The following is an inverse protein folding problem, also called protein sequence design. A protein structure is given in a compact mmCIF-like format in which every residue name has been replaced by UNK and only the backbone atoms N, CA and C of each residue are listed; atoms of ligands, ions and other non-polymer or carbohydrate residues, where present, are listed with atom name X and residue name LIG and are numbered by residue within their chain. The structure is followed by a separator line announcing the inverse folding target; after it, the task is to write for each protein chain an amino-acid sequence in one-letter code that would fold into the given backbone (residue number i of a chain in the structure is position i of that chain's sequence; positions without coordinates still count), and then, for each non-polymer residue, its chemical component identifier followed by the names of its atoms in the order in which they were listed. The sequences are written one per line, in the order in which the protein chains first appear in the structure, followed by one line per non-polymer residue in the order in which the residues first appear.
data_IF_923251441272
#
_entry.id   IF_923251441272
#
_cell.length_a   1.000
_cell.length_b   1.000
_cell.length_c   1.000
_cell.angle_alpha   90.00
_cell.angle_beta   90.00
_cell.angle_gamma   90.00
#
_symmetry.space_group_name_H-M   'P 1'
#
loop_
_entity.id
_entity.type
_entity.pdbx_description
1 polymer ?
#
# COMPACT_ATOMS: atom_id res chain seq x y z
N UNK A 1 -12.83 4.34 -20.36
CA UNK A 1 -12.42 5.67 -20.91
C UNK A 1 -11.26 6.68 -20.44
N UNK A 2 -12.43 6.63 -19.75
CA UNK A 2 -12.53 7.80 -18.20
C UNK A 2 -11.39 7.44 -17.46
N UNK A 3 -11.17 5.99 -16.87
CA UNK A 3 -10.22 5.40 -16.07
C UNK A 3 -8.53 5.43 -16.59
N UNK A 4 -8.35 5.23 -17.79
CA UNK A 4 -6.46 5.33 -17.62
C UNK A 4 -6.56 7.67 -17.90
N UNK A 5 -7.19 7.82 -18.53
CA UNK A 5 -7.35 9.18 -18.10
C UNK A 5 -6.91 9.97 -16.86
N UNK A 6 -7.75 9.57 -16.31
CA UNK A 6 -7.90 9.61 -14.79
C UNK A 6 -6.27 8.66 -13.50
N UNK A 7 -5.92 8.33 -14.11
CA UNK A 7 -4.62 7.20 -13.59
C UNK A 7 -3.57 8.02 -14.22
N UNK A 8 -3.37 8.72 -15.18
CA UNK A 8 -2.58 9.37 -16.17
C UNK A 8 -2.25 10.67 -15.45
N UNK A 9 -3.60 11.25 -15.15
CA UNK A 9 -3.28 12.83 -14.20
C UNK A 9 -3.01 12.78 -12.42
N UNK A 10 -3.36 11.35 -12.15
CA UNK A 10 -2.74 11.10 -10.80
C UNK A 10 -1.13 11.16 -10.65
N UNK A 11 -0.87 10.55 -12.10
CA UNK A 11 1.03 10.44 -11.82
C UNK A 11 1.17 11.96 -12.82
N UNK A 12 0.24 12.82 -12.30
CA UNK A 12 0.90 14.64 -12.89
C UNK A 12 0.67 14.99 -13.85
N UNK A 13 -0.20 14.16 -14.86
CA UNK A 13 -0.36 14.86 -16.32
C UNK A 13 -1.80 15.96 -16.45
N UNK A 14 -1.51 16.68 -16.66
CA UNK A 14 -3.00 17.55 -17.07
C UNK A 14 -3.78 16.66 -18.20
N UNK A 15 -5.50 16.85 -17.72
CA UNK A 15 -6.24 16.56 -18.83
C UNK A 15 -5.72 16.36 -19.87
N UNK A 16 -5.64 18.00 -20.64
CA UNK A 16 -5.35 17.87 -22.00
C UNK A 16 -4.36 16.86 -22.44
N UNK A 17 -3.19 16.83 -21.10
CA UNK A 17 -1.91 15.88 -22.01
C UNK A 17 -1.99 14.39 -21.95
N UNK A 18 -3.33 14.28 -20.90
CA UNK A 18 -3.60 12.73 -20.77
C UNK A 18 -4.17 12.16 -21.64
N UNK A 19 -4.94 13.28 -22.61
CA UNK A 19 -5.87 13.19 -23.44
C UNK A 19 -5.60 13.20 -24.83
N UNK A 20 -4.42 13.67 -25.19
CA UNK A 20 -3.56 13.81 -26.04
C UNK A 20 -2.59 12.77 -26.23
N UNK A 21 -1.94 12.34 -25.29
CA UNK A 21 -1.22 10.91 -24.89
C UNK A 21 -2.17 9.77 -25.39
N UNK A 22 -3.09 9.79 -25.12
CA UNK A 22 -4.27 8.86 -25.52
C UNK A 22 -4.70 8.71 -26.89
N UNK A 23 -4.49 9.92 -27.68
CA UNK A 23 -5.03 10.12 -28.79
C UNK A 23 -3.82 9.39 -29.86
N UNK A 24 -2.76 9.42 -29.16
CA UNK A 24 -1.34 8.72 -29.91
C UNK A 24 -0.86 7.47 -29.91
N UNK A 25 -1.59 7.01 -28.76
CA UNK A 25 -1.49 5.53 -27.96
C UNK A 25 -2.55 4.97 -29.34
N UNK A 26 -3.47 5.52 -29.88
CA UNK A 26 -4.20 4.79 -30.78
C UNK A 26 -4.10 4.79 -32.38
N UNK A 27 -3.54 6.22 -32.77
CA UNK A 27 -3.33 6.42 -33.77
C UNK A 27 -1.73 7.25 -34.02
N UNK A 28 -0.69 6.53 -34.39
CA UNK A 28 0.51 7.14 -34.48
C UNK A 28 1.54 6.88 -35.69
N UNK A 29 2.01 7.89 -36.25
CA UNK A 29 2.30 9.11 -35.83
C UNK A 29 1.54 10.09 -36.46
N UNK A 30 1.26 10.64 -35.63
CA UNK A 30 -0.43 11.91 -36.47
C UNK A 30 0.24 12.97 -35.88
N UNK A 31 -0.07 14.11 -36.93
CA UNK A 31 0.36 15.85 -36.96
C UNK A 31 -0.66 16.28 -35.45
N UNK A 32 0.14 17.48 -35.73
CA UNK A 32 -0.80 18.28 -34.20
C UNK A 32 -2.49 18.59 -34.33
N UNK A 33 -2.97 18.72 -35.90
CA UNK A 33 -3.71 19.06 -36.22
C UNK A 33 -5.24 17.38 -35.65
N UNK A 34 -4.30 16.63 -36.56
CA UNK A 34 -5.05 14.71 -36.25
C UNK A 34 -5.35 14.67 -34.61
N UNK A 35 -4.41 15.04 -33.99
CA UNK A 35 -4.07 14.61 -32.15
C UNK A 35 -5.68 15.92 -31.95
N UNK A 36 -5.49 16.86 -32.41
CA UNK A 36 -6.58 18.08 -31.21
C UNK A 36 -7.99 17.20 -31.92
N UNK A 37 -8.15 17.10 -33.17
CA UNK A 37 -9.47 16.32 -33.66
C UNK A 37 -10.13 15.04 -32.63
N UNK A 38 -8.90 14.07 -32.31
CA UNK A 38 -9.23 12.94 -31.86
C UNK A 38 -9.12 13.08 -30.37
N UNK A 39 -8.45 14.15 -29.33
CA UNK A 39 -8.32 14.25 -27.78
C UNK A 39 -9.49 15.61 -28.03
N UNK A 40 -10.13 16.01 -28.77
CA UNK A 40 -11.04 16.74 -28.62
C UNK A 40 -10.38 18.25 -28.00
N UNK A 41 -9.47 18.92 -27.88
CA UNK A 41 -8.32 19.31 -27.38
C UNK A 41 -8.37 20.77 -28.51
N UNK A 42 -8.65 21.99 -28.21
CA UNK A 42 -8.92 23.20 -29.02
C UNK A 42 -7.36 23.63 -29.87
N UNK A 43 -7.44 23.52 -31.40
CA UNK A 43 -6.02 23.83 -32.35
C UNK A 43 -5.00 24.96 -31.29
N UNK A 44 -5.58 25.97 -30.71
CA UNK A 44 -4.57 26.88 -30.21
C UNK A 44 -4.38 26.46 -28.92
N UNK A 45 -4.69 25.52 -28.17
CA UNK A 45 -3.88 24.78 -27.17
C UNK A 45 -3.36 23.25 -27.33
N UNK A 46 -3.67 22.78 -28.68
CA UNK A 46 -2.89 21.44 -28.64
C UNK A 46 -0.97 21.39 -29.32
N UNK A 47 -0.19 22.58 -29.70
CA UNK A 47 0.64 22.77 -29.67
C UNK A 47 1.64 23.10 -28.59
N UNK A 48 1.14 23.64 -27.38
CA UNK A 48 1.62 24.10 -26.32
C UNK A 48 1.26 22.84 -25.43
N UNK A 49 0.50 21.68 -25.62
CA UNK A 49 0.73 20.60 -24.96
C UNK A 49 1.19 19.39 -25.71
N UNK A 50 1.36 19.26 -27.05
CA UNK A 50 2.19 18.72 -27.05
C UNK A 50 3.90 19.03 -26.88
N UNK A 51 4.18 20.14 -27.00
CA UNK A 51 5.75 20.93 -26.43
C UNK A 51 5.88 20.24 -25.24
N UNK A 52 5.05 20.31 -24.35
CA UNK A 52 4.84 19.92 -22.25
C UNK A 52 5.26 18.44 -22.94
N UNK A 53 4.68 17.68 -23.34
CA UNK A 53 4.36 16.53 -23.30
C UNK A 53 6.48 15.81 -24.33
N UNK A 54 6.74 16.48 -24.94
CA UNK A 54 7.84 16.57 -25.63
C UNK A 54 9.25 16.57 -24.72
N UNK A 55 8.89 17.65 -23.88
CA UNK A 55 9.71 17.82 -22.49
C UNK A 55 9.47 17.14 -21.21
N UNK A 56 8.17 16.60 -20.98
CA UNK A 56 8.74 15.57 -20.38
C UNK A 56 9.05 14.23 -21.15
N UNK A 57 9.56 13.70 -22.33
CA UNK A 57 9.76 12.73 -22.77
C UNK A 57 9.07 11.54 -23.56
N UNK A 58 7.63 12.11 -23.00
CA UNK A 58 6.62 11.29 -23.09
C UNK A 58 5.73 11.24 -24.99
N UNK A 59 6.86 12.28 -25.35
CA UNK A 59 6.55 11.63 -27.25
C UNK A 59 7.66 12.90 -27.83
N UNK A 60 8.04 12.06 -28.76
CA UNK A 60 8.84 12.50 -29.43
C UNK A 60 8.18 13.38 -31.37
N UNK A 61 9.02 14.06 -31.30
CA UNK A 61 8.85 14.83 -32.81
C UNK A 61 9.39 14.27 -34.00
N UNK A 62 9.22 14.24 -34.77
CA UNK A 62 10.11 13.66 -36.13
C UNK A 62 9.28 14.57 -37.67
N UNK A 63 9.89 14.65 -38.66
CA UNK A 63 9.71 15.50 -39.55
C UNK A 63 9.73 17.34 -39.35
N UNK A 64 9.73 17.73 -40.24
CA UNK A 64 9.65 19.51 -40.20
C UNK A 64 8.21 19.76 -40.97
N UNK A 65 7.73 19.46 -41.79
CA UNK A 65 6.65 19.74 -42.74
C UNK A 65 5.81 18.23 -43.63
N UNK A 66 5.06 18.15 -43.39
CA UNK A 66 4.07 18.42 -41.48
C UNK A 66 4.82 17.69 -40.27
N UNK A 67 4.94 18.11 -39.04
CA UNK A 67 5.73 17.46 -37.84
C UNK A 67 4.15 16.50 -37.49
N UNK A 68 4.95 15.25 -37.22
CA UNK A 68 4.67 14.47 -36.43
C UNK A 68 4.73 13.92 -35.25
N UNK A 69 4.26 13.32 -34.36
CA UNK A 69 4.43 12.93 -33.00
C UNK A 69 4.14 11.41 -32.46
N UNK A 70 4.91 10.93 -32.01
CA UNK A 70 4.83 9.27 -31.28
C UNK A 70 5.05 9.37 -30.38
N UNK A 71 4.19 8.41 -29.46
CA UNK A 71 4.22 8.45 -27.91
C UNK A 71 5.27 7.56 -27.84
N UNK A 72 6.21 7.64 -26.50
CA UNK A 72 6.52 6.81 -25.44
C UNK A 72 5.70 5.40 -26.04
N UNK A 73 6.26 4.31 -26.31
CA UNK A 73 5.76 3.09 -26.03
C UNK A 73 5.24 2.78 -24.55
N UNK A 74 4.17 2.35 -24.04
CA UNK A 74 3.06 1.77 -22.95
C UNK A 74 4.51 1.55 -21.75
N UNK A 75 4.89 0.34 -22.01
CA UNK A 75 6.19 -0.13 -21.45
C UNK A 75 7.05 0.71 -20.85
N UNK A 76 7.80 1.41 -21.73
CA UNK A 76 9.15 2.82 -21.52
C UNK A 76 8.30 3.86 -20.90
N UNK A 77 6.67 4.00 -20.64
CA UNK A 77 6.27 4.95 -19.72
C UNK A 77 5.84 4.72 -18.35
N UNK A 78 5.40 3.30 -18.27
CA UNK A 78 5.74 2.50 -16.81
C UNK A 78 7.13 3.10 -16.15
N UNK A 79 7.86 2.25 -16.89
CA UNK A 79 9.49 2.69 -16.67
C UNK A 79 10.18 4.02 -16.18
N UNK A 80 9.20 4.69 -16.92
CA UNK A 80 9.98 6.48 -16.81
C UNK A 80 9.04 6.63 -15.14
N UNK A 81 7.70 6.83 -15.21
CA UNK A 81 6.82 7.01 -14.08
C UNK A 81 7.26 6.70 -12.94
N UNK A 82 7.87 4.66 -13.14
CA UNK A 82 8.33 4.48 -11.77
C UNK A 82 10.00 4.72 -11.29
N UNK A 83 11.06 5.47 -12.31
CA UNK A 83 12.10 6.16 -12.25
C UNK A 83 11.27 7.23 -10.96
N UNK A 84 10.34 8.39 -12.07
CA UNK A 84 10.34 9.55 -11.63
C UNK A 84 9.82 9.36 -9.80
N UNK A 85 8.82 8.52 -9.56
CA UNK A 85 8.29 8.38 -8.57
C UNK A 85 9.11 7.85 -7.40
N UNK A 86 10.21 7.06 -7.62
CA UNK A 86 11.48 6.73 -6.72
C UNK A 86 12.42 7.84 -6.64
N UNK A 87 12.74 8.61 -7.63
CA UNK A 87 13.31 9.91 -6.96
C UNK A 87 12.69 10.98 -6.37
N UNK A 88 11.62 10.91 -6.89
CA UNK A 88 10.50 12.06 -5.68
C UNK A 88 10.47 11.58 -4.06
N UNK A 89 10.44 10.03 -3.82
CA UNK A 89 10.65 10.23 -2.43
C UNK A 89 11.66 9.75 -1.91
N UNK A 90 13.22 9.92 -2.60
CA UNK A 90 14.05 10.15 -2.23
C UNK A 90 14.11 11.57 -1.92
N UNK A 91 13.93 12.14 -2.75
CA UNK A 91 14.10 13.68 -3.00
C UNK A 91 13.17 14.29 -1.39
N UNK A 92 12.32 13.44 -1.28
CA UNK A 92 11.55 13.50 0.20
C UNK A 92 11.89 12.98 1.27
N UNK A 93 12.84 11.67 1.15
CA UNK A 93 13.17 11.47 2.30
C UNK A 93 15.04 12.58 3.08
N UNK A 94 15.09 12.66 2.05
CA UNK A 94 16.35 13.87 2.17
C UNK A 94 15.76 14.79 2.71
N UNK A 95 14.90 15.78 1.90
CA UNK A 95 14.33 16.94 2.90
C UNK A 95 13.78 16.67 3.86
N UNK A 96 13.13 15.79 4.44
CA UNK A 96 12.56 15.44 5.45
C UNK A 96 14.30 15.21 6.36
N UNK A 97 14.75 14.39 6.34
CA UNK A 97 16.08 14.50 6.90
C UNK A 97 16.99 15.08 7.60
N UNK A 98 16.81 16.72 6.27
CA UNK A 98 17.32 17.64 6.71
C UNK A 98 16.59 18.95 7.65
N UNK A 99 15.13 18.16 7.70
CA UNK A 99 14.14 18.97 8.63
C UNK A 99 14.19 18.66 10.51
N UNK A 100 14.30 16.93 10.48
CA UNK A 100 14.46 16.43 11.09
C UNK A 100 15.58 15.42 11.72
N UNK A 101 16.56 16.26 11.97
CA UNK A 101 17.82 15.42 12.43
C UNK A 101 18.04 14.23 12.89
N UNK A 102 17.45 14.58 14.06
CA UNK A 102 16.88 13.49 15.21
C UNK A 102 16.02 12.79 14.79
N UNK A 103 16.32 11.72 14.08
CA UNK A 103 15.37 10.87 14.19
C UNK A 103 15.41 9.03 15.27
N UNK A 104 15.25 9.87 16.00
CA UNK A 104 14.73 9.61 17.48
C UNK A 104 13.24 8.90 17.27
N UNK A 105 13.56 7.92 16.63
CA UNK A 105 12.00 7.49 16.05
C UNK A 105 11.20 7.25 17.52
N UNK A 106 9.89 7.86 17.21
CA UNK A 106 8.95 7.84 18.25
C UNK A 106 8.47 6.14 18.88
N UNK A 107 9.20 6.03 19.96
CA UNK A 107 8.87 4.79 20.40
C UNK A 107 7.92 3.88 20.12
N UNK A 108 6.48 4.51 19.97
CA UNK A 108 4.94 4.20 19.60
C UNK A 108 4.42 5.04 18.99
N UNK A 109 3.54 4.06 17.80
CA UNK A 109 2.81 4.88 16.93
C UNK A 109 1.90 4.72 17.49
N UNK A 110 0.38 6.02 17.65
CA UNK A 110 -0.50 5.46 18.18
C UNK A 110 -1.86 5.68 17.49
N UNK A 111 -2.38 4.58 17.37
CA UNK A 111 -3.26 4.32 15.64
C UNK A 111 -5.03 4.66 16.35
N UNK A 112 -5.99 5.23 15.79
CA UNK A 112 -7.03 5.60 16.30
C UNK A 112 -8.15 5.15 15.09
N UNK A 113 -9.04 4.15 15.79
CA UNK A 113 -10.11 3.44 15.07
C UNK A 113 -9.86 1.89 14.28
N UNK A 114 -10.66 0.95 14.21
CA UNK A 114 -10.52 -0.28 13.77
C UNK A 114 -9.91 -0.83 12.67
N UNK A 115 -10.17 0.60 11.70
CA UNK A 115 -10.19 0.48 10.01
C UNK A 115 -8.21 0.45 9.90
N UNK A 116 -7.88 1.62 10.75
CA UNK A 116 -6.37 2.11 10.72
C UNK A 116 -5.79 0.50 10.80
N UNK A 117 -5.80 0.37 12.61
CA UNK A 117 -5.46 -1.16 12.75
C UNK A 117 -5.25 -2.05 12.27
N UNK A 118 -6.36 -2.47 11.50
CA UNK A 118 -6.63 -3.68 10.40
C UNK A 118 -5.69 -2.96 8.97
N UNK A 119 -5.52 -2.50 8.41
CA UNK A 119 -5.24 -1.25 7.56
C UNK A 119 -3.27 -1.50 8.17
N UNK A 120 -3.08 -1.18 9.49
CA UNK A 120 -1.68 -1.31 9.38
C UNK A 120 -1.12 -2.45 10.16
N UNK A 121 -1.90 -4.14 10.16
CA UNK A 121 -1.80 -5.42 10.28
C UNK A 121 -1.64 -5.77 8.86
N UNK A 122 -2.27 -5.49 8.21
CA UNK A 122 -2.30 -5.69 6.59
C UNK A 122 -0.73 -5.26 5.86
N UNK A 123 -0.40 -3.76 6.03
CA UNK A 123 0.56 -3.77 6.02
C UNK A 123 2.00 -4.32 6.67
N UNK A 124 2.09 -4.59 7.97
CA UNK A 124 2.92 -5.39 8.64
C UNK A 124 3.19 -6.89 8.24
N UNK A 125 2.16 -7.74 7.49
CA UNK A 125 2.33 -8.88 6.87
C UNK A 125 2.83 -8.65 5.81
N UNK A 126 2.44 -8.03 4.84
CA UNK A 126 2.73 -7.95 3.55
C UNK A 126 3.95 -7.45 3.52
N UNK A 127 4.77 -7.11 4.51
CA UNK A 127 6.07 -6.47 4.54
C UNK A 127 7.18 -7.50 5.27
N UNK A 128 6.59 -8.42 5.87
CA UNK A 128 7.10 -9.85 6.55
C UNK A 128 8.05 -10.55 5.85
N UNK A 129 9.23 -10.91 6.36
CA UNK A 129 10.16 -12.03 5.72
C UNK A 129 10.33 -12.89 5.84
N UNK A 130 10.45 -13.08 7.57
CA UNK A 130 10.61 -14.53 8.87
C UNK A 130 9.39 -14.97 9.05
N UNK A 131 8.74 -14.49 9.80
CA UNK A 131 7.80 -14.66 11.02
C UNK A 131 6.66 -14.03 11.54
N UNK A 132 5.49 -14.16 11.41
CA UNK A 132 4.42 -13.67 12.43
C UNK A 132 3.93 -14.81 13.05
N UNK A 133 3.87 -14.02 14.33
CA UNK A 133 3.16 -14.02 15.13
C UNK A 133 1.72 -13.56 15.71
N UNK A 134 0.57 -14.07 15.81
CA UNK A 134 -0.62 -13.27 16.21
C UNK A 134 -1.53 -13.96 16.98
N UNK A 135 -2.08 -12.73 17.99
CA UNK A 135 -3.06 -13.32 19.00
C UNK A 135 -4.08 -12.50 18.27
N UNK A 136 -5.49 -13.08 17.97
CA UNK A 136 -6.63 -12.41 17.45
C UNK A 136 -8.30 -13.38 17.57
N UNK A 137 -8.71 -12.49 17.36
CA UNK A 137 -10.19 -13.05 17.59
C UNK A 137 -10.47 -13.60 16.01
N UNK A 138 -11.18 -14.40 15.79
CA UNK A 138 -11.97 -15.26 14.24
C UNK A 138 -11.90 -14.10 13.45
N UNK A 139 -12.98 -12.59 13.92
CA UNK A 139 -13.14 -11.58 13.01
C UNK A 139 -12.06 -10.87 12.84
N UNK A 140 -11.15 -10.99 13.59
CA UNK A 140 -9.75 -10.11 12.96
C UNK A 140 -8.89 -10.67 11.91
N UNK A 141 -8.91 -12.15 12.27
CA UNK A 141 -8.09 -12.63 11.48
C UNK A 141 -9.20 -12.79 9.70
N UNK A 142 -10.30 -12.88 9.64
CA UNK A 142 -11.05 -13.12 8.69
C UNK A 142 -10.51 -11.83 7.94
N UNK A 143 -10.51 -10.73 8.39
CA UNK A 143 -10.48 -9.32 7.60
C UNK A 143 -9.17 -9.45 6.81
N UNK A 144 -7.42 -10.52 7.35
CA UNK A 144 -6.59 -10.01 7.36
C UNK A 144 -6.02 -11.71 6.52
N UNK A 145 -6.97 -12.54 6.41
CA UNK A 145 -6.89 -13.53 5.83
C UNK A 145 -5.47 -13.86 4.16
N UNK A 146 -6.13 -12.70 3.82
CA UNK A 146 -5.72 -12.89 2.65
C UNK A 146 -3.88 -12.40 2.67
N UNK A 147 -3.79 -11.42 3.02
CA UNK A 147 -2.45 -11.12 3.39
C UNK A 147 -1.73 -12.47 3.88
N UNK A 148 -2.05 -12.86 5.51
CA UNK A 148 -1.75 -14.60 6.06
C UNK A 148 -1.47 -15.13 4.78
N UNK A 149 -2.12 -16.25 3.77
CA UNK A 149 -1.77 -16.66 3.15
C UNK A 149 -1.11 -16.19 2.03
N UNK A 150 -0.82 -14.83 1.86
CA UNK A 150 0.07 -14.47 1.20
C UNK A 150 1.83 -14.45 1.75
N UNK A 151 1.54 -13.98 3.21
CA UNK A 151 3.11 -14.53 3.40
C UNK A 151 3.16 -15.77 3.51
N UNK A 152 2.55 -16.55 4.23
CA UNK A 152 2.42 -17.86 4.31
C UNK A 152 3.00 -18.72 3.01
N UNK A 153 2.60 -18.22 1.66
CA UNK A 153 3.10 -18.50 0.29
C UNK A 153 4.63 -18.15 -0.06
N UNK A 154 4.65 -16.86 0.44
CA UNK A 154 6.23 -16.27 0.41
C UNK A 154 7.64 -17.41 1.74
N UNK A 155 6.94 -17.91 1.76
CA UNK A 155 7.59 -19.03 3.08
C UNK A 155 7.56 -18.08 4.46
N UNK A 156 6.68 -16.99 4.56
CA UNK A 156 6.82 -17.01 6.12
C UNK A 156 5.95 -17.50 7.02
N UNK A 157 7.38 -18.01 8.01
CA UNK A 157 6.49 -18.51 8.89
C UNK A 157 5.06 -18.08 9.90
N UNK A 158 4.04 -18.41 9.79
CA UNK A 158 2.93 -18.18 10.49
C UNK A 158 2.57 -19.22 11.32
N UNK A 159 2.58 -17.96 12.72
CA UNK A 159 1.51 -19.03 14.07
C UNK A 159 0.44 -17.59 14.77
N UNK A 160 -0.98 -18.51 14.60
CA UNK A 160 -1.76 -17.94 15.12
C UNK A 160 -2.57 -18.62 16.01
N UNK A 161 -2.23 -17.62 17.53
CA UNK A 161 -3.04 -18.06 18.70
C UNK A 161 -4.56 -17.60 18.69
N UNK A 162 -5.93 -17.80 19.34
CA UNK A 162 -6.77 -17.19 19.60
C UNK A 162 -7.19 -17.93 20.37
N UNK A 163 -8.12 -17.26 21.44
CA UNK A 163 -9.77 -17.78 22.61
C UNK A 163 -10.68 -18.29 22.02
N UNK A 164 -11.10 -17.67 20.74
CA UNK A 164 -12.02 -17.98 20.02
C UNK A 164 -11.56 -19.04 18.66
N UNK A 165 -13.12 -19.43 18.98
CA UNK A 165 -13.13 -20.84 17.45
C UNK A 165 -12.66 -19.82 15.99
N UNK A 166 -11.70 -20.62 15.22
CA UNK A 166 -11.34 -19.93 14.43
C UNK A 166 -11.54 -20.63 12.90
N UNK A 167 -12.29 -20.41 12.21
CA UNK A 167 -13.10 -20.49 10.68
C UNK A 167 -11.92 -21.12 10.12
N UNK A 168 -10.94 -20.54 9.89
CA UNK A 168 -10.24 -20.90 8.65
C UNK A 168 -8.95 -21.47 9.09
N UNK A 169 -8.18 -22.46 8.30
CA UNK A 169 -6.77 -22.56 8.93
C UNK A 169 -5.99 -22.56 8.48
N UNK A 170 -5.19 -21.56 8.81
CA UNK A 170 -3.95 -20.89 8.00
C UNK A 170 -2.65 -20.54 9.02
N UNK A 171 -1.45 -21.46 8.72
CA UNK A 171 -0.12 -21.70 9.26
C UNK A 171 -0.29 -22.39 10.33
N UNK A 172 -0.04 -22.25 11.31
CA UNK A 172 -0.01 -23.50 12.51
C UNK A 172 -0.71 -22.59 13.85
N UNK A 173 -2.04 -22.91 14.08
CA UNK A 173 -2.63 -22.32 15.01
C UNK A 173 -3.22 -23.45 15.83
N UNK A 174 -3.23 -22.71 16.99
CA UNK A 174 -3.52 -23.05 18.70
C UNK A 174 -4.90 -21.99 18.64
N UNK A 175 -5.95 -22.98 19.08
CA UNK A 175 -6.74 -21.97 19.53
C UNK A 175 -7.83 -22.96 20.94
N UNK A 176 -8.10 -21.91 21.67
CA UNK A 176 -8.79 -22.69 23.26
C UNK A 176 -10.24 -22.99 22.28
N UNK A 177 -11.11 -22.40 21.17
CA UNK A 177 -12.75 -22.23 20.87
C UNK A 177 -13.43 -22.66 21.43
N UNK A 178 -13.18 -21.06 22.54
CA UNK A 178 -14.29 -20.37 23.05
C UNK A 178 -15.23 -19.64 22.24
N UNK A 179 -16.56 -20.15 22.72
CA UNK A 179 -17.54 -18.99 22.29
C UNK A 179 -17.52 -17.47 21.73
N UNK A 180 -17.14 -16.63 21.36
CA UNK A 180 -17.03 -15.61 21.11
C UNK A 180 -18.17 -15.14 21.89
N UNK A 181 -19.28 -14.97 21.67
CA UNK A 181 -20.35 -14.22 22.71
C UNK A 181 -20.06 -14.31 24.18
N UNK A 182 -19.87 -16.00 24.60
CA UNK A 182 -19.51 -15.78 25.86
C UNK A 182 -18.07 -15.27 26.29
N UNK A 183 -16.84 -15.01 25.33
CA UNK A 183 -16.01 -14.36 25.83
C UNK A 183 -16.09 -12.75 25.85
N UNK A 184 -16.71 -12.33 25.29
CA UNK A 184 -17.44 -11.00 24.99
C UNK A 184 -17.95 -10.41 26.30
N UNK A 185 -18.45 -11.39 26.74
CA UNK A 185 -19.07 -10.78 28.20
C UNK A 185 -17.60 -10.53 29.22
N UNK A 186 -16.26 -11.07 29.36
CA UNK A 186 -15.70 -11.16 30.09
C UNK A 186 -14.71 -10.28 29.74
N UNK A 187 -14.36 -10.56 28.70
CA UNK A 187 -12.95 -10.15 27.78
C UNK A 187 -13.04 -9.63 26.45
N UNK A 188 -12.59 -8.09 27.01
CA UNK A 188 -12.54 -6.73 25.11
C UNK A 188 -11.75 -7.56 24.11
N UNK A 189 -12.16 -7.97 23.19
CA UNK A 189 -11.35 -8.33 21.74
C UNK A 189 -9.69 -7.60 21.76
N UNK A 190 -8.82 -8.23 21.65
CA UNK A 190 -7.51 -7.68 21.65
C UNK A 190 -7.03 -8.05 19.96
N UNK A 191 -6.03 -7.30 19.38
CA UNK A 191 -4.83 -7.62 18.76
C UNK A 191 -3.74 -7.94 19.16
N UNK A 192 -2.73 -8.63 18.94
CA UNK A 192 -1.67 -8.34 19.17
C UNK A 192 -0.56 -9.82 18.39
N UNK A 193 0.16 -8.76 17.45
CA UNK A 193 1.07 -8.66 15.87
C UNK A 193 2.31 -8.80 16.12
N UNK A 194 3.19 -9.99 16.64
CA UNK A 194 4.18 -8.85 16.26
C UNK A 194 5.11 -9.56 14.84
N UNK A 195 5.81 -8.68 13.87
CA UNK A 195 6.39 -9.24 12.58
C UNK A 195 7.65 -9.27 12.65
N UNK A 196 8.46 -10.71 11.85
CA UNK A 196 9.90 -10.42 12.13
C UNK A 196 10.76 -9.85 13.56
N UNK A 197 9.95 -10.24 14.29
CA UNK A 197 10.63 -10.28 16.06
C UNK A 197 11.16 -8.32 15.91
N UNK A 198 10.59 -7.64 15.54
CA UNK A 198 10.89 -6.29 14.85
C UNK A 198 9.82 -5.27 15.30
N UNK A 199 8.85 -5.69 14.76
CA UNK A 199 7.83 -5.10 14.46
C UNK A 199 6.20 -5.72 15.41
N UNK A 200 5.87 -4.84 16.14
CA UNK A 200 4.99 -5.00 17.14
C UNK A 200 3.52 -3.88 16.97
N UNK A 201 2.34 -4.57 16.84
CA UNK A 201 0.95 -3.91 17.35
C UNK A 201 0.63 -4.59 17.82
N UNK A 202 -0.18 -4.02 19.03
CA UNK A 202 -1.47 -4.42 19.95
C UNK A 202 -2.22 -3.32 19.88
N UNK A 203 -3.50 -3.73 20.57
CA UNK A 203 -4.55 -2.74 21.09
C UNK A 203 -6.07 -3.67 21.18
N UNK A 204 -6.85 -2.38 21.51
CA UNK A 204 -8.07 -3.02 21.54
C UNK A 204 -9.11 -3.25 20.55
N UNK A 205 -9.42 -4.83 19.61
CA UNK A 205 -10.21 -4.76 18.50
C UNK A 205 -11.54 -4.33 18.39
N UNK A 206 -12.07 -3.11 18.84
CA UNK A 206 -13.49 -3.23 18.99
C UNK A 206 -14.07 -2.27 17.66
N UNK A 207 -15.19 -2.63 17.44
CA UNK A 207 -15.81 -2.77 15.84
C UNK A 207 -16.64 -0.92 15.84
N UNK A 208 -14.91 0.15 16.31
CA UNK A 208 -16.13 1.06 15.97
C UNK A 208 -14.77 2.22 16.28
N UNK A 209 -14.78 3.84 15.94
CA UNK A 209 -13.80 4.77 16.04
C UNK A 209 -13.20 5.00 17.93
N UNK A 210 -13.45 3.99 18.29
CA UNK A 210 -12.71 3.64 19.99
C UNK A 210 -11.47 2.98 19.82
N UNK A 211 -11.73 1.79 18.69
CA UNK A 211 -10.29 1.48 18.87
C UNK A 211 -9.37 2.29 18.72
N UNK A 212 -7.91 2.01 19.91
CA UNK A 212 -7.17 2.41 20.23
C UNK A 212 -5.93 0.99 20.02
N UNK A 213 -4.58 1.11 18.63
CA UNK A 213 -3.68 -0.10 18.88
C UNK A 213 -2.08 1.65 19.03
N UNK A 214 -1.56 0.49 19.44
CA UNK A 214 -0.09 1.16 19.14
C UNK A 214 0.68 0.52 18.27
N UNK A 215 1.57 0.65 17.42
CA UNK A 215 2.46 0.45 16.72
C UNK A 215 4.24 0.40 17.31
N UNK A 216 4.99 -0.29 17.50
CA UNK A 216 6.34 -0.01 17.75
C UNK A 216 6.93 -0.78 17.25
N UNK A 217 8.59 -0.23 17.08
CA UNK A 217 9.69 -0.95 17.00
C UNK A 217 10.67 -1.39 18.03
N UNK A 218 10.49 -0.92 19.27
CA UNK A 218 11.11 -0.72 20.41
C UNK A 218 10.92 -2.21 20.69
N UNK A 219 12.31 -2.55 20.89
CA UNK A 219 13.08 -4.16 21.00
C UNK A 219 12.36 -4.41 22.46
N UNK A 220 12.02 -4.15 23.37
CA UNK A 220 12.04 -4.37 24.59
C UNK A 220 10.72 -4.93 24.88
N UNK A 221 9.54 -3.70 23.81
CA UNK A 221 8.24 -4.28 23.97
C UNK A 221 8.03 -5.48 23.10
N UNK A 222 8.76 -5.33 21.91
CA UNK A 222 8.44 -6.28 21.02
C UNK A 222 9.15 -7.75 21.81
N UNK A 223 10.42 -7.73 22.41
CA UNK A 223 10.39 -9.29 23.17
C UNK A 223 9.62 -9.66 24.30
N UNK A 224 8.81 -8.46 24.96
CA UNK A 224 7.63 -8.92 26.15
C UNK A 224 6.35 -9.58 25.13
N UNK A 225 6.07 -8.57 24.06
CA UNK A 225 5.12 -9.50 23.26
C UNK A 225 4.71 -10.64 22.47
N UNK A 226 6.72 -10.78 22.40
CA UNK A 226 6.52 -12.55 21.91
C UNK A 226 6.55 -13.20 22.34
N UNK A 227 7.56 -13.38 23.96
CA UNK A 227 7.07 -13.83 25.12
C UNK A 227 5.89 -14.37 25.54
N UNK A 228 5.36 -12.78 25.77
CA UNK A 228 3.51 -13.39 26.32
C UNK A 228 2.86 -14.33 25.10
N UNK A 229 3.05 -14.00 23.67
CA UNK A 229 2.08 -14.93 22.80
C UNK A 229 3.04 -16.13 23.05
N UNK A 230 4.28 -16.85 22.62
CA UNK A 230 5.09 -17.84 23.04
C UNK A 230 4.27 -18.76 24.32
N UNK A 231 4.33 -17.58 25.19
CA UNK A 231 3.57 -18.68 26.81
C UNK A 231 1.82 -18.58 26.62
N UNK A 232 1.61 -17.85 25.77
CA UNK A 232 0.04 -18.56 25.48
C UNK A 232 -0.13 -19.46 24.62
N UNK A 233 0.48 -19.60 23.90
CA UNK A 233 0.59 -20.99 23.09
C UNK A 233 1.10 -22.40 23.26
N UNK A 234 2.18 -22.23 24.44
CA UNK A 234 2.63 -23.32 25.14
C UNK A 234 1.63 -23.56 25.85
N UNK A 235 0.73 -23.17 26.42
CA UNK A 235 0.04 -23.43 27.78
C UNK A 235 -1.24 -23.95 27.00
N UNK A 236 -1.68 -23.73 25.66
CA UNK A 236 -3.32 -24.17 25.03
C UNK A 236 -2.65 -25.96 25.25
#
# INVERSE_FOLDING_TARGET
MNDLQNLLKEFGLTSNAAKAYIALLRKNPSTGYEISGQADIPRSAIYNVLAKLVNLGLVSSVGKDPRRYIPLPASSLIDLLHKKHNKRMDDLKDAIAEVDPNDEAFDFWHLHGYSNMIDKAKEMIDLSHEQIVLSAWNREIEEITDELNNASSRNVHVTLFSFTKISKKIGELVSYDIDENKLRKVWKPKMILVVDKKYTMMGSARKHDDSRSIFTENQAITEIATDHLILDITLA
#
